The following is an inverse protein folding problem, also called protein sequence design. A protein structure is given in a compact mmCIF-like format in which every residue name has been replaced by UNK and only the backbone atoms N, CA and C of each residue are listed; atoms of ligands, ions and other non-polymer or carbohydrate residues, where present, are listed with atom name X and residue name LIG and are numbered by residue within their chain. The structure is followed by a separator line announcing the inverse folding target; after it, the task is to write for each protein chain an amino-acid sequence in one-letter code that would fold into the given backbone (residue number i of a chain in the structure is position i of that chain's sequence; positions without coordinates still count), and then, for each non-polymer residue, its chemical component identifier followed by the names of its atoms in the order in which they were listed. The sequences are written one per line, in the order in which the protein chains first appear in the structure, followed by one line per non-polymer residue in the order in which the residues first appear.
data_IF_210533707507
#
_entry.id   IF_210533707507
#
_cell.length_a   1.000
_cell.length_b   1.000
_cell.length_c   1.000
_cell.angle_alpha   90.00
_cell.angle_beta   90.00
_cell.angle_gamma   90.00
#
_symmetry.space_group_name_H-M   'P 1'
#
loop_
_entity.id
_entity.type
_entity.pdbx_description
1 polymer ?
#
# COMPACT_ATOMS: atom_id res chain seq x y z
N UNK A 1 12.07 -46.19 57.87
CA UNK A 1 11.30 -46.45 56.97
C UNK A 1 10.98 -45.31 56.35
N UNK A 2 11.85 -44.34 55.52
CA UNK A 2 12.19 -42.97 54.91
C UNK A 2 11.50 -43.24 53.40
N UNK A 3 10.43 -42.70 53.39
CA UNK A 3 10.04 -42.59 51.66
C UNK A 3 10.62 -41.26 50.89
N UNK A 4 11.41 -41.13 50.51
CA UNK A 4 11.78 -39.85 49.79
C UNK A 4 11.08 -39.71 48.41
N UNK A 5 10.05 -38.50 48.67
CA UNK A 5 9.69 -38.32 47.17
C UNK A 5 10.56 -37.06 46.78
N UNK A 6 11.08 -37.61 45.33
CA UNK A 6 11.62 -36.87 44.10
C UNK A 6 10.79 -35.89 43.64
N UNK A 7 10.82 -34.79 43.73
CA UNK A 7 10.20 -33.51 42.88
C UNK A 7 10.89 -33.32 41.79
N UNK A 8 10.39 -33.54 40.59
CA UNK A 8 10.79 -33.17 39.34
C UNK A 8 10.44 -31.52 39.19
N UNK A 9 11.17 -30.59 38.97
CA UNK A 9 11.25 -29.60 38.40
C UNK A 9 11.08 -29.59 36.72
N UNK A 10 9.94 -29.63 35.96
CA UNK A 10 10.38 -29.32 34.93
C UNK A 10 10.30 -27.68 34.38
N UNK A 11 11.63 -27.68 34.14
CA UNK A 11 11.51 -26.31 33.63
C UNK A 11 11.16 -25.77 32.57
N UNK A 12 10.05 -24.90 32.22
CA UNK A 12 9.47 -24.42 30.88
C UNK A 12 10.15 -23.25 30.25
N UNK A 13 10.89 -23.92 28.89
CA UNK A 13 11.84 -23.13 28.79
C UNK A 13 11.48 -22.07 27.51
N UNK A 14 10.43 -21.09 27.89
CA UNK A 14 10.05 -20.15 26.77
C UNK A 14 10.94 -19.55 26.28
N UNK A 15 10.77 -20.17 24.77
CA UNK A 15 11.55 -19.92 23.61
C UNK A 15 10.56 -18.41 23.42
N UNK A 16 11.09 -17.41 23.67
CA UNK A 16 11.07 -16.09 23.09
C UNK A 16 11.47 -16.01 21.58
N UNK A 17 10.82 -16.17 20.52
CA UNK A 17 10.45 -16.02 19.33
C UNK A 17 10.94 -14.65 19.27
N UNK A 18 12.30 -14.01 19.32
CA UNK A 18 12.51 -12.66 18.19
C UNK A 18 12.19 -12.78 17.02
N UNK A 19 11.15 -12.34 16.51
CA UNK A 19 10.78 -11.99 15.29
C UNK A 19 11.56 -10.93 14.62
N UNK A 20 12.72 -11.15 13.95
CA UNK A 20 13.99 -9.99 13.37
C UNK A 20 12.56 -9.35 12.14
N UNK A 21 12.38 -8.34 12.69
CA UNK A 21 11.44 -7.42 11.40
C UNK A 21 13.00 -7.27 10.71
N UNK A 22 13.03 -8.03 9.61
CA UNK A 22 13.62 -7.80 8.41
C UNK A 22 13.11 -6.56 7.49
N UNK A 23 13.84 -4.95 7.67
CA UNK A 23 13.63 -4.74 6.49
C UNK A 23 13.49 -4.98 4.95
N UNK A 24 12.17 -4.16 4.42
CA UNK A 24 11.49 -4.85 3.16
C UNK A 24 11.71 -3.41 2.21
N UNK A 25 12.87 -3.21 1.37
CA UNK A 25 12.46 -2.40 0.21
C UNK A 25 12.41 -2.70 -0.93
N UNK A 26 11.95 -2.44 -1.91
CA UNK A 26 11.77 -2.23 -3.39
C UNK A 26 11.62 -0.91 -4.14
N UNK A 27 12.82 -1.24 -4.91
CA UNK A 27 12.57 -0.39 -6.54
C UNK A 27 12.31 -0.35 -7.86
N UNK A 28 10.91 -0.27 -7.81
CA UNK A 28 10.50 -0.55 -9.10
C UNK A 28 10.05 0.03 -10.22
N UNK A 29 10.30 -0.27 -11.43
CA UNK A 29 10.19 0.63 -12.66
C UNK A 29 9.04 -0.38 -13.01
N UNK A 30 7.65 0.58 -13.17
CA UNK A 30 6.44 0.55 -14.06
C UNK A 30 6.14 0.69 -15.50
N UNK A 31 6.02 0.15 -16.47
CA UNK A 31 5.69 0.66 -17.41
C UNK A 31 4.09 0.97 -17.18
N UNK A 32 3.91 2.17 -18.24
CA UNK A 32 2.01 3.03 -17.65
C UNK A 32 1.48 2.66 -19.44
N UNK A 33 0.66 2.49 -19.89
CA UNK A 33 -0.23 2.83 -20.53
C UNK A 33 -0.17 4.43 -20.72
N UNK A 34 0.16 5.00 -19.96
CA UNK A 34 0.89 6.54 -20.43
C UNK A 34 2.19 6.53 -21.16
N UNK A 35 2.62 7.61 -21.74
CA UNK A 35 3.89 7.45 -22.74
C UNK A 35 5.27 7.24 -21.30
N UNK A 36 4.88 7.28 -19.90
CA UNK A 36 6.21 7.90 -18.99
C UNK A 36 5.87 6.44 -18.17
N UNK A 37 7.42 6.41 -17.72
CA UNK A 37 7.18 4.88 -16.40
C UNK A 37 6.97 5.89 -15.07
N UNK A 38 6.51 4.83 -14.29
CA UNK A 38 6.61 4.90 -13.06
C UNK A 38 7.78 4.35 -12.27
N UNK A 39 8.47 5.27 -11.28
CA UNK A 39 9.51 4.74 -10.45
C UNK A 39 8.69 4.81 -8.92
N UNK A 40 8.54 3.32 -8.49
CA UNK A 40 8.20 3.03 -7.18
C UNK A 40 9.22 2.78 -6.18
N UNK A 41 9.27 3.73 -5.49
CA UNK A 41 10.46 2.93 -4.41
C UNK A 41 9.22 2.68 -2.58
N UNK A 42 9.53 1.21 -2.19
CA UNK A 42 8.71 1.17 -1.21
C UNK A 42 9.58 0.57 -0.02
N UNK A 43 9.40 1.19 1.30
CA UNK A 43 10.03 0.95 2.18
C UNK A 43 9.23 0.30 3.60
N UNK A 44 9.94 -0.53 4.35
CA UNK A 44 8.90 -1.33 5.32
C UNK A 44 10.11 -1.64 6.43
N UNK A 45 10.47 -0.85 7.36
CA UNK A 45 10.88 -1.09 8.70
C UNK A 45 10.18 -0.93 10.18
N UNK A 46 10.95 -1.67 10.99
CA UNK A 46 10.31 -1.51 12.01
C UNK A 46 8.80 -1.02 12.02
N UNK A 47 7.62 -1.40 11.81
CA UNK A 47 6.51 -1.37 11.83
C UNK A 47 6.10 0.48 10.96
N UNK A 48 6.90 0.75 10.56
CA UNK A 48 6.72 2.22 9.59
C UNK A 48 7.01 1.91 7.87
N UNK A 49 6.43 2.62 7.32
CA UNK A 49 6.70 2.08 5.90
C UNK A 49 6.66 4.25 5.21
N UNK A 50 7.10 3.39 4.06
CA UNK A 50 7.15 4.94 3.04
C UNK A 50 6.93 4.52 1.80
N UNK A 51 6.16 5.22 0.68
CA UNK A 51 5.73 4.90 -0.58
C UNK A 51 5.70 5.64 -1.67
N UNK A 52 7.01 6.02 -2.24
CA UNK A 52 7.28 7.16 -3.39
C UNK A 52 7.18 6.75 -4.35
N UNK A 53 6.45 7.34 -5.32
CA UNK A 53 6.09 7.04 -6.97
C UNK A 53 6.62 8.46 -7.65
N UNK A 54 7.20 8.58 -8.13
CA UNK A 54 7.65 8.96 -9.27
C UNK A 54 7.50 8.99 -10.41
N UNK A 55 6.97 10.11 -11.42
CA UNK A 55 6.63 9.90 -12.75
C UNK A 55 7.83 11.53 -13.36
N UNK A 56 8.47 11.39 -14.40
CA UNK A 56 8.96 12.53 -14.90
C UNK A 56 8.37 12.51 -16.47
N UNK A 57 8.14 13.66 -16.52
CA UNK A 57 7.77 14.07 -17.53
C UNK A 57 8.42 15.20 -18.37
N UNK A 58 8.90 15.15 -19.97
CA UNK A 58 10.09 16.47 -20.26
C UNK A 58 9.49 17.61 -19.41
N UNK A 59 10.45 18.35 -18.85
CA UNK A 59 10.53 19.66 -18.14
C UNK A 59 9.25 19.31 -16.57
N UNK A 60 8.61 18.10 -16.27
CA UNK A 60 8.19 18.39 -15.63
C UNK A 60 7.95 16.82 -14.49
N UNK A 61 8.74 16.73 -13.18
CA UNK A 61 8.33 15.97 -12.65
C UNK A 61 7.27 16.09 -11.52
N UNK A 62 6.37 14.86 -11.26
CA UNK A 62 5.49 14.40 -10.12
C UNK A 62 6.20 13.59 -9.53
N UNK A 63 5.83 13.67 -7.84
CA UNK A 63 5.98 12.87 -6.81
C UNK A 63 4.98 12.73 -6.02
N UNK A 64 4.59 11.55 -5.45
CA UNK A 64 3.54 11.13 -4.79
C UNK A 64 4.76 10.28 -3.63
N UNK A 65 3.89 10.86 -2.58
CA UNK A 65 4.97 10.00 -1.27
C UNK A 65 3.50 9.99 -0.25
N UNK A 66 3.43 8.66 0.08
CA UNK A 66 3.17 8.13 1.41
C UNK A 66 3.83 7.69 2.23
N UNK A 67 3.51 8.23 3.80
CA UNK A 67 4.08 7.50 4.90
C UNK A 67 3.03 7.56 5.74
N UNK A 68 3.74 5.85 6.83
CA UNK A 68 2.31 5.81 7.66
C UNK A 68 3.34 4.44 8.72
N UNK A 69 2.62 3.94 9.66
CA UNK A 69 3.01 3.06 10.30
C UNK A 69 1.88 1.57 9.87
N UNK A 70 2.52 0.39 9.76
CA UNK A 70 2.04 -1.13 9.92
C UNK A 70 1.33 -1.55 11.63
N UNK A 71 0.70 -1.87 11.44
CA UNK A 71 -0.54 -2.33 12.61
C UNK A 71 -1.01 -3.52 12.53
N UNK A 72 -1.03 -4.57 12.78
CA UNK A 72 -1.87 -5.72 12.30
C UNK A 72 -2.44 -6.09 11.45
N UNK A 73 -0.86 -5.79 10.69
CA UNK A 73 -1.41 -6.32 9.19
C UNK A 73 -2.14 -5.42 8.04
N UNK A 74 -2.23 -3.74 8.60
CA UNK A 74 -2.56 -2.68 8.23
C UNK A 74 -1.76 -1.61 7.55
N UNK A 75 -1.42 -1.14 6.58
CA UNK A 75 -0.71 0.33 6.69
C UNK A 75 -1.71 1.44 6.90
N UNK A 76 -1.41 1.63 7.66
CA UNK A 76 -1.67 3.00 8.77
C UNK A 76 -0.98 4.18 8.16
N UNK A 77 -1.71 5.41 6.58
CA UNK A 77 -0.91 6.20 6.46
C UNK A 77 -1.19 7.29 7.56
N UNK A 78 -0.08 8.30 7.29
CA UNK A 78 -0.09 9.50 8.63
C UNK A 78 0.08 10.42 7.61
N UNK A 79 0.47 10.47 6.53
CA UNK A 79 0.78 11.72 5.79
C UNK A 79 0.52 11.16 4.20
N UNK A 80 0.32 11.89 3.03
CA UNK A 80 0.32 12.14 2.01
C UNK A 80 0.80 13.57 1.32
N UNK A 81 1.89 13.17 0.18
CA UNK A 81 1.90 14.55 -0.52
C UNK A 81 2.28 13.88 -2.12
N UNK A 82 1.88 15.02 -2.38
CA UNK A 82 2.04 15.37 -4.40
C UNK A 82 2.31 16.82 -4.24
N UNK A 83 3.65 16.45 -4.74
CA UNK A 83 4.65 17.46 -5.24
C UNK A 83 4.72 17.34 -6.87
N UNK A 84 5.13 18.55 -7.23
CA UNK A 84 4.95 19.11 -8.43
C UNK A 84 6.27 19.86 -8.64
N UNK A 85 7.17 19.14 -9.83
CA UNK A 85 8.65 20.52 -9.91
C UNK A 85 9.12 20.64 -8.55
N UNK A 86 9.62 19.67 -7.62
CA UNK A 86 9.76 20.15 -6.47
C UNK A 86 9.19 21.08 -5.19
N UNK A 87 7.69 21.62 -4.97
CA UNK A 87 7.12 21.87 -4.76
C UNK A 87 5.74 21.26 -4.67
N UNK A 88 5.47 21.23 -2.77
CA UNK A 88 4.15 20.79 -2.61
C UNK A 88 2.91 21.04 -3.19
N UNK A 89 1.82 20.35 -3.97
CA UNK A 89 0.72 20.79 -4.99
C UNK A 89 -0.73 20.65 -3.90
N UNK A 90 -0.43 19.32 -3.34
CA UNK A 90 -1.56 18.96 -2.35
C UNK A 90 -0.62 17.76 -1.31
N UNK A 91 -1.67 17.92 0.05
CA UNK A 91 -1.38 17.09 0.65
C UNK A 91 -2.58 16.45 1.75
N UNK A 92 -2.17 15.68 2.38
CA UNK A 92 -2.93 14.96 3.44
C UNK A 92 -2.49 14.77 4.49
N UNK A 93 -2.53 15.73 6.04
CA UNK A 93 -2.14 14.94 7.28
C UNK A 93 -2.86 14.43 8.56
N UNK A 94 -2.47 12.82 8.95
CA UNK A 94 -3.51 12.38 9.63
C UNK A 94 -2.91 12.76 11.44
N UNK A 95 -3.85 13.17 11.74
CA UNK A 95 -3.59 12.72 13.71
C UNK A 95 -4.60 11.33 13.78
N UNK A 96 -3.99 11.38 15.27
CA UNK A 96 -5.42 10.24 16.14
C UNK A 96 -6.79 10.40 15.34
N UNK A 97 -6.92 11.94 15.17
CA UNK A 97 -8.57 12.08 15.49
C UNK A 97 -9.21 12.86 13.75
N UNK A 98 -8.07 13.45 13.36
CA UNK A 98 -8.82 14.12 12.06
C UNK A 98 -7.57 14.02 11.38
N UNK A 99 -8.22 14.19 9.81
CA UNK A 99 -7.43 14.32 8.64
C UNK A 99 -7.53 15.52 8.02
N UNK A 100 -6.23 16.27 7.73
CA UNK A 100 -6.37 17.50 7.14
C UNK A 100 -5.61 17.26 5.83
N UNK A 101 -6.32 17.90 4.60
CA UNK A 101 -6.15 17.80 3.27
C UNK A 101 -6.49 18.89 2.77
N UNK A 102 -5.81 19.01 1.43
CA UNK A 102 -6.38 20.16 0.38
C UNK A 102 -5.42 20.49 -0.85
N UNK A 103 -5.08 21.21 -1.82
CA UNK A 103 -3.88 21.91 -2.33
C UNK A 103 -3.35 23.14 -1.41
N UNK A 104 -2.22 22.82 -1.51
CA UNK A 104 -1.28 23.91 -0.67
C UNK A 104 -1.56 25.50 -0.71
N UNK A 105 -2.06 25.59 -1.81
CA UNK A 105 -2.45 27.44 -2.29
C UNK A 105 -4.03 27.63 -1.78
N UNK A 106 -4.46 26.80 -1.16
CA UNK A 106 -6.31 27.05 -0.79
C UNK A 106 -6.05 26.62 0.66
N UNK A 107 -6.95 27.36 1.56
CA UNK A 107 -7.39 26.90 2.87
C UNK A 107 -7.73 25.25 2.82
N UNK A 108 -6.40 24.64 3.57
CA UNK A 108 -6.85 23.26 3.75
C UNK A 108 -8.10 22.64 4.63
N UNK A 109 -8.81 21.95 4.01
CA UNK A 109 -9.91 21.10 4.96
C UNK A 109 -9.25 20.18 6.11
N UNK A 110 -10.24 20.35 7.53
CA UNK A 110 -9.93 19.59 8.55
C UNK A 110 -11.49 18.97 8.39
N UNK A 111 -11.13 17.41 8.77
CA UNK A 111 -12.85 16.48 8.90
C UNK A 111 -12.08 15.51 9.83
N UNK A 112 -13.29 14.93 10.51
CA UNK A 112 -12.66 13.39 11.82
C UNK A 112 -12.49 12.55 11.05
N UNK A 113 -11.54 11.76 11.20
CA UNK A 113 -10.68 10.76 10.96
C UNK A 113 -11.70 9.14 10.52
N UNK A 114 -12.69 8.94 10.63
CA UNK A 114 -13.98 8.27 11.10
C UNK A 114 -13.49 6.97 10.33
N UNK A 115 -12.38 6.56 9.16
CA UNK A 115 -12.15 4.95 8.97
C UNK A 115 -10.80 5.60 8.21
N UNK A 116 -10.09 4.13 8.34
CA UNK A 116 -8.71 4.15 7.28
C UNK A 116 -8.06 4.98 5.92
N UNK A 117 -7.36 5.45 6.00
CA UNK A 117 -7.02 6.36 4.69
C UNK A 117 -6.04 6.12 4.16
N UNK A 118 -6.49 5.61 2.70
CA UNK A 118 -4.74 5.27 1.99
C UNK A 118 -4.81 6.18 0.77
N UNK A 119 -3.46 6.17 0.05
CA UNK A 119 -3.39 6.15 -1.91
C UNK A 119 -3.42 5.43 -2.48
N UNK A 120 -3.31 5.44 -3.68
CA UNK A 120 -3.50 4.47 -4.23
C UNK A 120 -2.79 3.33 -4.62
N UNK A 121 -1.01 4.09 -4.25
CA UNK A 121 -0.54 3.02 -3.80
C UNK A 121 -0.06 2.26 -2.47
N UNK A 122 -0.26 3.03 -1.62
CA UNK A 122 -0.52 2.40 -0.20
C UNK A 122 -1.74 1.55 -0.24
N UNK A 123 -2.78 1.33 -1.14
CA UNK A 123 -4.15 0.49 -1.18
C UNK A 123 -3.67 -0.92 -2.09
N UNK A 124 -2.37 -0.34 -3.42
CA UNK A 124 -2.04 -1.38 -4.27
C UNK A 124 -0.79 -2.52 -3.27
N UNK A 125 -0.36 -1.80 -2.40
CA UNK A 125 0.75 -2.31 -1.49
C UNK A 125 0.14 -3.21 -0.51
N UNK A 126 -1.14 -2.97 0.21
CA UNK A 126 -1.59 -3.13 1.24
C UNK A 126 -2.18 -4.67 0.52
N UNK A 127 -2.34 -4.78 -0.37
CA UNK A 127 -3.43 -5.60 -1.19
C UNK A 127 -2.19 -7.16 -1.28
N UNK A 128 -0.97 -6.58 -2.06
CA UNK A 128 0.39 -7.08 -2.64
C UNK A 128 1.32 -8.10 -1.13
N UNK A 129 1.24 -7.18 0.11
CA UNK A 129 1.81 -7.17 1.33
C UNK A 129 0.82 -8.20 1.96
N UNK A 130 -0.22 -7.91 2.20
CA UNK A 130 -1.19 -8.43 3.60
C UNK A 130 -2.36 -9.18 2.97
N UNK A 131 -2.70 -8.99 1.59
CA UNK A 131 -3.87 -9.83 0.93
C UNK A 131 -5.36 -10.08 1.41
N UNK A 132 -5.44 -8.31 2.04
CA UNK A 132 -6.52 -7.66 2.84
C UNK A 132 -6.86 -6.22 2.49
N UNK A 133 -7.96 -5.62 2.63
CA UNK A 133 -8.31 -4.22 3.37
C UNK A 133 -9.47 -4.21 4.24
N UNK A 134 -9.46 -3.15 5.15
CA UNK A 134 -10.54 -2.53 5.74
C UNK A 134 -11.77 -2.87 4.82
N UNK A 135 -12.75 -3.62 5.61
CA UNK A 135 -14.41 -3.72 5.40
C UNK A 135 -14.78 -2.11 5.22
N UNK A 136 -14.02 -1.05 5.30
CA UNK A 136 -14.39 0.50 5.16
C UNK A 136 -13.28 1.10 5.22
N UNK A 137 -13.17 2.00 4.33
CA UNK A 137 -11.62 3.48 4.02
C UNK A 137 -12.11 4.00 2.92
N UNK A 138 -11.61 5.22 3.24
CA UNK A 138 -11.55 5.82 2.31
C UNK A 138 -9.96 6.18 1.30
N UNK A 139 -9.99 6.61 0.22
CA UNK A 139 -8.92 7.12 -0.70
C UNK A 139 -8.84 8.82 -0.48
N UNK A 140 -7.48 9.19 -0.74
CA UNK A 140 -6.87 9.96 -0.98
C UNK A 140 -6.03 10.90 -2.07
N UNK A 141 -6.30 11.77 -2.72
CA UNK A 141 -4.87 12.20 -3.83
C UNK A 141 -4.57 13.32 -3.08
N UNK A 142 -4.49 13.57 -2.20
CA UNK A 142 -4.34 15.06 -1.09
C UNK A 142 -5.28 16.19 -1.66
N UNK A 143 -5.86 16.09 -2.56
CA UNK A 143 -6.84 17.20 -2.51
C UNK A 143 -8.13 16.98 -2.03
N UNK A 144 -8.90 15.66 -1.95
CA UNK A 144 -10.54 15.35 -1.59
C UNK A 144 -10.43 14.11 -0.70
N UNK A 145 -11.32 13.73 -0.16
CA UNK A 145 -11.46 12.46 0.52
C UNK A 145 -12.64 11.80 -0.62
N UNK A 146 -11.93 10.31 -0.69
CA UNK A 146 -13.31 9.16 -1.36
C UNK A 146 -13.70 8.13 -0.12
N UNK A 147 -14.54 8.32 0.47
CA UNK A 147 -14.94 7.75 1.14
C UNK A 147 -15.77 6.30 0.69
N UNK A 148 -15.34 4.67 0.87
CA UNK A 148 -15.77 3.74 0.60
C UNK A 148 -16.26 2.60 1.50
N UNK A 149 -17.29 3.03 2.37
CA UNK A 149 -17.71 2.17 2.60
C UNK A 149 -18.40 0.81 2.37
N UNK A 150 -17.95 -0.37 3.70
CA UNK A 150 -18.47 -1.82 2.50
C UNK A 150 -18.17 -2.00 1.16
N UNK A 151 -16.74 -2.12 1.24
CA UNK A 151 -15.82 -2.58 0.19
C UNK A 151 -16.11 -4.14 -0.18
N UNK A 152 -16.64 -4.55 -1.57
CA UNK A 152 -16.56 -6.03 -1.95
C UNK A 152 -15.40 -6.63 -2.67
N UNK A 153 -14.00 -6.81 -1.93
CA UNK A 153 -13.14 -7.18 -2.32
C UNK A 153 -13.03 -8.64 -3.07
N UNK A 154 -13.23 -8.44 -4.69
CA UNK A 154 -13.12 -9.85 -5.40
C UNK A 154 -11.42 -10.34 -5.16
N UNK A 155 -11.11 -11.53 -5.56
CA UNK A 155 -10.08 -12.49 -5.28
C UNK A 155 -10.00 -13.34 -5.98
N UNK A 156 -9.48 -13.45 -7.21
CA UNK A 156 -8.94 -14.62 -8.08
C UNK A 156 -7.87 -14.97 -8.37
N UNK A 157 -7.62 -16.31 -9.08
CA UNK A 157 -6.34 -16.63 -8.68
C UNK A 157 -6.72 -17.56 -9.86
N UNK A 158 -5.02 -17.49 -10.79
CA UNK A 158 -5.09 -18.54 -11.93
C UNK A 158 -3.40 -18.60 -12.40
N UNK A 159 -3.10 -19.85 -12.74
CA UNK A 159 -1.74 -20.28 -13.33
C UNK A 159 -1.81 -19.44 -14.26
N UNK A 160 -0.57 -18.49 -14.53
CA UNK A 160 -0.03 -17.85 -15.91
C UNK A 160 1.64 -18.17 -16.02
N UNK A 161 2.07 -18.33 -17.40
CA UNK A 161 3.13 -18.86 -17.79
C UNK A 161 3.76 -17.59 -18.54
N UNK A 162 4.76 -17.19 -17.88
CA UNK A 162 5.61 -16.22 -18.23
C UNK A 162 7.09 -17.09 -18.04
N UNK A 163 7.90 -16.56 -19.38
CA UNK A 163 9.53 -16.83 -19.62
C UNK A 163 9.66 -18.56 -18.99
N UNK A 164 8.81 -19.05 -19.95
CA UNK A 164 8.44 -20.66 -19.19
C UNK A 164 8.67 -21.15 -18.15
N UNK A 165 8.39 -20.30 -16.99
CA UNK A 165 8.01 -20.52 -15.46
C UNK A 165 6.01 -20.06 -15.14
N UNK A 166 5.79 -21.26 -14.68
CA UNK A 166 4.41 -20.92 -14.13
C UNK A 166 4.28 -20.54 -12.82
N UNK A 167 3.36 -19.59 -12.94
CA UNK A 167 2.99 -19.07 -11.72
C UNK A 167 1.83 -18.42 -11.43
N UNK A 168 1.38 -18.49 -10.25
CA UNK A 168 -0.25 -18.35 -9.85
C UNK A 168 -0.47 -16.87 -9.27
N UNK A 169 -1.11 -16.22 -10.76
CA UNK A 169 -1.57 -15.13 -10.35
C UNK A 169 -2.62 -14.37 -9.65
N UNK A 170 -2.03 -13.83 -8.55
CA UNK A 170 -4.09 -13.06 -7.58
C UNK A 170 -4.33 -11.96 -8.07
N UNK A 171 -5.08 -11.59 -8.29
CA UNK A 171 -5.87 -10.43 -8.98
C UNK A 171 -6.96 -10.49 -8.02
N UNK A 172 -7.03 -9.16 -7.23
CA UNK A 172 -7.74 -8.55 -6.58
C UNK A 172 -8.56 -7.29 -6.91
N UNK A 173 -9.72 -6.90 -7.05
CA UNK A 173 -10.63 -6.25 -7.63
C UNK A 173 -11.25 -5.73 -6.74
N UNK A 174 -11.88 -4.30 -6.85
CA UNK A 174 -12.87 -3.85 -6.22
C UNK A 174 -13.36 -2.74 -7.16
N UNK A 175 -14.62 -1.84 -6.64
CA UNK A 175 -14.76 -0.31 -7.09
C UNK A 175 -15.49 0.50 -5.97
N UNK A 176 -14.83 1.38 -5.95
CA UNK A 176 -15.01 3.04 -4.63
C UNK A 176 -16.46 2.92 -5.37
N UNK A 177 -16.56 4.36 -4.09
CA UNK A 177 -18.10 4.43 -3.84
C UNK A 177 -18.16 5.58 -4.85
N UNK A 178 -17.03 6.27 -5.63
CA UNK A 178 -17.19 7.12 -6.35
C UNK A 178 -16.73 6.35 -7.90
N UNK A 179 -17.36 5.16 -7.78
CA UNK A 179 -17.29 4.08 -9.30
C UNK A 179 -16.25 4.26 -9.84
N UNK A 180 -14.76 4.35 -9.14
CA UNK A 180 -13.09 3.78 -9.90
C UNK A 180 -13.38 2.35 -9.71
N UNK A 181 -12.68 1.81 -10.74
CA UNK A 181 -12.99 0.56 -10.46
C UNK A 181 -11.25 0.55 -10.02
N UNK A 182 -10.83 -0.41 -9.63
CA UNK A 182 -9.60 -0.72 -8.88
C UNK A 182 -8.89 -2.00 -8.67
N UNK A 183 -8.16 -2.58 -9.92
CA UNK A 183 -7.00 -3.92 -10.32
C UNK A 183 -5.98 -3.86 -9.80
N UNK A 184 -5.54 -4.70 -8.62
CA UNK A 184 -4.29 -5.20 -8.42
C UNK A 184 -3.66 -6.31 -8.72
N UNK A 185 -2.63 -6.55 -9.28
CA UNK A 185 -2.47 -8.00 -9.34
C UNK A 185 -0.57 -8.44 -8.94
N UNK A 186 -0.55 -9.46 -8.77
CA UNK A 186 0.88 -9.99 -8.07
C UNK A 186 1.03 -11.79 -8.25
N UNK A 187 2.27 -11.84 -8.37
CA UNK A 187 2.41 -13.56 -7.93
C UNK A 187 2.36 -14.12 -6.67
N UNK A 188 1.86 -15.08 -6.49
CA UNK A 188 2.21 -15.77 -5.34
C UNK A 188 3.35 -15.65 -4.44
N UNK A 189 3.35 -15.69 -2.91
CA UNK A 189 4.52 -14.79 -2.25
C UNK A 189 5.14 -13.46 -2.76
N UNK A 190 4.63 -13.13 -4.05
CA UNK A 190 5.24 -11.52 -3.58
C UNK A 190 4.39 -10.40 -2.92
N UNK A 191 5.10 -9.49 -2.41
CA UNK A 191 4.93 -8.44 -1.29
C UNK A 191 4.95 -7.31 -1.79
N UNK A 192 4.81 -6.96 -3.48
CA UNK A 192 4.81 -5.53 -4.29
C UNK A 192 3.93 -6.47 -5.52
N UNK A 193 2.66 -5.39 -5.82
CA UNK A 193 2.28 -5.10 -6.90
C UNK A 193 3.05 -5.33 -8.75
N UNK A 194 2.77 -6.60 -8.94
CA UNK A 194 2.93 -6.44 -10.67
C UNK A 194 2.09 -5.70 -11.29
N UNK A 195 0.69 -5.14 -11.75
CA UNK A 195 -0.33 -4.52 -11.88
C UNK A 195 -0.98 -3.68 -10.85
N UNK A 196 -1.30 -2.79 -11.34
CA UNK A 196 -1.70 -1.60 -10.63
C UNK A 196 -3.08 -0.67 -11.86
N UNK A 197 -4.19 -0.95 -11.92
CA UNK A 197 -5.02 -0.41 -12.93
C UNK A 197 -5.92 0.16 -12.07
N UNK A 198 -6.61 1.73 -12.53
CA UNK A 198 -8.14 2.37 -11.84
C UNK A 198 -8.08 2.97 -13.19
N UNK A 199 -9.50 2.61 -13.09
CA UNK A 199 -10.53 3.51 -13.60
C UNK A 199 -10.81 4.78 -13.44
N UNK A 200 -10.93 5.95 -14.45
CA UNK A 200 -11.18 7.37 -13.89
C UNK A 200 -11.84 8.04 -14.64
N UNK A 201 -13.23 8.56 -14.83
CA UNK A 201 -13.48 9.58 -16.15
C UNK A 201 -13.69 8.58 -17.17
N UNK A 202 -13.55 7.26 -17.67
CA UNK A 202 -13.54 6.65 -18.93
C UNK A 202 -12.23 6.32 -19.42
N UNK A 203 -10.85 7.05 -18.14
CA UNK A 203 -9.80 6.61 -19.02
C UNK A 203 -9.32 5.54 -17.73
N UNK A 204 -8.85 4.68 -18.12
CA UNK A 204 -7.93 3.40 -17.66
C UNK A 204 -6.58 3.56 -17.80
N UNK A 205 -6.22 3.62 -16.50
CA UNK A 205 -5.03 4.06 -15.66
C UNK A 205 -4.24 2.66 -15.54
N UNK A 206 -2.83 2.42 -16.08
CA UNK A 206 -2.41 0.97 -16.10
C UNK A 206 -0.94 1.27 -15.78
N UNK A 207 -0.32 0.46 -14.51
CA UNK A 207 1.27 0.08 -14.14
C UNK A 207 1.23 -1.15 -14.25
N UNK A 208 2.19 -1.49 -15.17
CA UNK A 208 2.72 -3.17 -15.50
C UNK A 208 4.20 -3.16 -14.78
N UNK A 209 4.95 -4.35 -13.97
CA UNK A 209 5.66 -4.24 -13.72
C UNK A 209 6.72 -4.61 -14.73
N UNK A 210 8.01 -3.62 -14.65
CA UNK A 210 8.95 -3.85 -15.76
C UNK A 210 10.12 -4.45 -15.18
N UNK A 211 10.70 -3.96 -13.86
CA UNK A 211 12.32 -4.43 -13.06
C UNK A 211 12.24 -3.87 -12.30
N UNK A 212 12.91 -4.29 -11.45
CA UNK A 212 13.71 -4.06 -10.18
C UNK A 212 14.94 -2.76 -11.01
N UNK A 213 15.04 -1.78 -9.84
CA UNK A 213 15.76 -0.48 -10.14
C UNK A 213 16.83 -0.53 -9.28
N UNK A 214 17.73 0.05 -9.29
CA UNK A 214 19.18 0.03 -8.31
C UNK A 214 18.78 1.48 -7.32
#
# INVERSE_FOLDING_TARGET
MTLFRKIALAGIAIFSMISTAYAENFNIKYSSNYLMPAYVSFKHDSGKYEIQSKINIPLYSIVFTAKGTEKNGIFNMLSYRDTRNGKTYALAEIDSKNIQYGKVKEPLKTELLTMPTFDLFTTAFQLSYYDKLPTSFQTTNGKKLYPTPNVKLNKTQKAVTQNGKTYQEITYSFTTADHKAITVKKFEGEKFPRFISYNRDGDNYELKFDSFVK
#
